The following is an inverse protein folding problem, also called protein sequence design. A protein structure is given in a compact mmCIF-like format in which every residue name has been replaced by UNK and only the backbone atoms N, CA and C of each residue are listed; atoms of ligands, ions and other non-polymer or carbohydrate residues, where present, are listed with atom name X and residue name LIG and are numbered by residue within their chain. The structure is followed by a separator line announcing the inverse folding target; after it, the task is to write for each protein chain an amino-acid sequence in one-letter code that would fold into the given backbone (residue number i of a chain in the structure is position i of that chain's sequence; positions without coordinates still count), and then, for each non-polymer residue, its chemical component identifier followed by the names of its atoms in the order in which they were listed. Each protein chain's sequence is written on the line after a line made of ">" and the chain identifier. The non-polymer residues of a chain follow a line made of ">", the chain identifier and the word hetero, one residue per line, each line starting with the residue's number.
data_IF_971453386889
#
_entry.id   IF_971453386889
#
_cell.length_a   1.000
_cell.length_b   1.000
_cell.length_c   1.000
_cell.angle_alpha   90.00
_cell.angle_beta   90.00
_cell.angle_gamma   90.00
#
_symmetry.space_group_name_H-M   'P 1'
#
loop_
_entity.id
_entity.type
_entity.pdbx_description
1 polymer ?
#
# COMPACT_ATOMS: atom_id res chain seq x y z
N UNK A 1 -11.99 18.48 48.57
CA UNK A 1 -10.86 18.19 47.67
C UNK A 1 -11.23 17.65 46.29
N UNK A 2 -10.66 18.40 45.29
CA UNK A 2 -11.53 17.69 44.25
C UNK A 2 -10.57 17.64 43.19
N UNK A 3 -11.10 17.08 41.84
CA UNK A 3 -10.04 17.00 40.71
C UNK A 3 -9.09 15.53 41.15
N UNK A 4 -8.60 14.99 41.92
CA UNK A 4 -8.07 13.88 41.83
C UNK A 4 -8.10 13.11 43.10
N UNK A 5 -8.06 11.56 43.15
CA UNK A 5 -8.12 10.48 44.20
C UNK A 5 -6.63 10.42 44.83
N UNK A 6 -6.54 9.49 45.30
CA UNK A 6 -5.68 8.76 45.69
C UNK A 6 -5.28 6.95 44.97
N UNK A 7 -4.53 7.03 44.15
CA UNK A 7 -4.25 5.92 43.19
C UNK A 7 -5.41 6.43 42.13
N UNK A 8 -5.38 7.31 41.84
CA UNK A 8 -6.16 7.40 40.30
C UNK A 8 -5.26 7.59 39.30
N UNK A 9 -5.95 7.28 38.34
CA UNK A 9 -4.77 7.08 36.44
C UNK A 9 -5.69 7.95 35.99
N UNK A 10 -5.28 8.91 34.78
CA UNK A 10 -6.14 9.98 34.32
C UNK A 10 -5.57 9.98 33.23
N UNK A 11 -6.10 9.83 31.95
CA UNK A 11 -6.01 9.82 30.42
C UNK A 11 -6.17 11.21 29.71
N UNK A 12 -5.68 12.48 30.81
CA UNK A 12 -6.52 13.79 30.78
C UNK A 12 -6.18 14.63 31.69
N UNK A 13 -6.03 15.92 31.36
CA UNK A 13 -5.54 16.72 32.36
C UNK A 13 -6.70 16.92 33.59
N UNK A 14 -5.69 16.91 34.86
CA UNK A 14 -6.41 17.09 35.70
C UNK A 14 -6.58 18.59 36.91
N UNK A 15 -7.80 19.47 36.98
CA UNK A 15 -7.59 20.61 37.89
C UNK A 15 -7.85 20.16 38.91
N UNK A 16 -6.71 20.72 40.00
CA UNK A 16 -6.47 20.23 41.21
C UNK A 16 -6.85 21.50 42.17
N UNK A 17 -8.27 20.96 43.18
CA UNK A 17 -9.14 21.97 43.36
C UNK A 17 -8.82 21.75 45.34
N UNK A 18 -8.51 22.83 45.81
CA UNK A 18 -8.40 22.86 47.36
C UNK A 18 -9.11 24.10 48.04
N UNK A 19 -10.04 23.62 49.26
CA UNK A 19 -10.49 24.99 49.95
C UNK A 19 -9.46 25.43 51.38
N UNK A 20 -8.84 26.14 51.45
CA UNK A 20 -8.52 27.00 53.06
C UNK A 20 -6.90 26.13 53.22
N UNK A 21 -5.81 26.77 53.13
CA UNK A 21 -4.68 25.97 53.04
C UNK A 21 -3.47 26.42 51.86
N UNK A 22 -2.56 25.49 52.06
CA UNK A 22 -1.63 25.98 50.57
C UNK A 22 -1.48 24.26 50.40
N UNK A 23 -0.81 23.99 49.06
CA UNK A 23 -0.62 22.78 48.34
C UNK A 23 0.31 22.76 47.23
N UNK A 24 1.21 21.26 47.49
CA UNK A 24 2.66 21.26 46.93
C UNK A 24 2.30 19.89 46.42
N UNK A 25 2.87 20.44 44.84
CA UNK A 25 2.54 18.90 44.04
C UNK A 25 3.87 18.67 43.97
N UNK A 26 4.56 17.79 44.53
CA UNK A 26 5.88 17.02 43.54
C UNK A 26 7.12 17.64 44.29
N UNK A 27 6.44 18.52 45.19
CA UNK A 27 7.01 19.45 46.34
C UNK A 27 7.24 20.99 45.92
N UNK A 28 6.39 21.12 44.27
CA UNK A 28 6.63 22.42 44.17
C UNK A 28 5.40 22.81 44.66
N UNK A 29 4.76 24.61 45.15
CA UNK A 29 3.75 24.99 45.48
C UNK A 29 2.63 25.03 44.21
N UNK A 30 1.49 24.93 44.63
CA UNK A 30 0.35 25.24 43.51
C UNK A 30 -0.76 26.19 44.02
N UNK A 31 -1.36 26.47 42.95
CA UNK A 31 -2.59 26.90 43.30
C UNK A 31 -4.16 26.41 42.54
N UNK A 32 -4.95 26.95 43.61
CA UNK A 32 -6.26 26.11 43.30
C UNK A 32 -6.84 26.57 42.14
N UNK A 33 -7.14 25.50 41.39
CA UNK A 33 -7.39 25.74 40.00
C UNK A 33 -6.70 25.31 39.13
N UNK A 34 -5.43 25.05 39.52
CA UNK A 34 -4.04 25.00 38.89
C UNK A 34 -4.23 23.31 37.50
N UNK A 35 -4.49 23.33 36.76
CA UNK A 35 -4.30 22.32 35.83
C UNK A 35 -3.21 21.72 35.63
N UNK A 36 -3.74 20.41 35.89
CA UNK A 36 -1.63 19.19 35.79
C UNK A 36 -2.06 18.45 34.41
N UNK A 37 -1.17 18.05 33.41
CA UNK A 37 -1.01 18.16 32.29
C UNK A 37 -0.09 17.72 31.44
N UNK A 38 1.14 17.09 32.45
CA UNK A 38 2.03 16.85 31.94
C UNK A 38 1.62 15.31 32.31
N UNK A 39 2.50 13.96 31.44
CA UNK A 39 2.42 12.98 32.20
C UNK A 39 3.54 12.85 32.90
N UNK A 40 3.03 11.30 33.86
CA UNK A 40 3.96 11.26 35.10
C UNK A 40 3.18 11.27 36.07
N UNK A 41 3.95 10.65 37.41
CA UNK A 41 3.60 10.34 38.58
C UNK A 41 3.36 11.92 39.74
N UNK A 42 2.41 11.56 40.42
CA UNK A 42 2.03 12.90 40.85
C UNK A 42 2.06 12.83 42.48
N UNK A 43 2.71 13.48 43.18
CA UNK A 43 2.89 13.46 44.75
C UNK A 43 1.95 14.66 45.34
N UNK A 44 0.72 14.90 45.53
CA UNK A 44 0.02 16.14 45.97
C UNK A 44 0.36 16.06 47.79
N UNK A 45 0.40 17.16 48.12
CA UNK A 45 0.34 17.24 49.20
C UNK A 45 -0.58 18.68 49.73
N UNK A 46 -2.04 18.29 50.52
CA UNK A 46 -2.66 19.14 50.75
C UNK A 46 -2.31 19.71 52.37
N UNK A 47 -1.88 20.87 52.71
CA UNK A 47 -1.86 21.47 54.16
C UNK A 47 -3.38 22.45 54.84
N UNK A 48 -3.95 22.23 55.44
CA UNK A 48 -4.96 23.14 56.05
C UNK A 48 -4.69 24.03 56.55
N UNK A 49 -5.12 25.17 57.10
CA UNK A 49 -4.24 26.23 57.85
C UNK A 49 -4.08 25.74 59.46
N UNK A 50 -4.49 24.90 59.56
CA UNK A 50 -4.40 24.45 61.19
C UNK A 50 -2.96 23.22 61.18
N UNK A 51 -2.51 22.95 60.68
CA UNK A 51 -1.06 22.34 59.80
C UNK A 51 -1.51 20.89 59.80
N UNK A 52 -2.63 20.17 59.88
CA UNK A 52 -2.62 18.75 59.32
C UNK A 52 -2.71 18.59 58.21
N UNK A 53 -2.11 17.46 57.49
CA UNK A 53 -2.17 17.49 55.67
C UNK A 53 -2.37 16.42 55.41
N UNK A 54 -3.55 16.09 53.90
CA UNK A 54 -3.52 14.89 53.18
C UNK A 54 -2.51 14.90 51.76
N UNK A 55 -1.93 13.47 52.34
CA UNK A 55 -0.96 13.10 50.70
C UNK A 55 -2.26 12.70 49.50
N UNK A 56 -1.92 12.74 48.40
CA UNK A 56 -3.03 11.83 47.41
C UNK A 56 -1.46 11.64 46.08
N UNK A 57 -1.84 10.44 45.97
CA UNK A 57 -0.73 10.21 44.79
C UNK A 57 -1.71 9.60 43.22
N UNK A 58 -1.51 10.12 42.52
CA UNK A 58 -2.28 9.88 41.14
C UNK A 58 -1.13 10.14 40.17
N UNK A 59 -1.64 9.39 38.77
CA UNK A 59 -0.57 9.43 37.23
C UNK A 59 -1.66 10.26 36.32
N UNK A 60 -1.06 10.92 35.81
CA UNK A 60 -1.61 11.21 34.31
C UNK A 60 -0.97 10.21 33.15
N UNK A 61 -1.71 9.37 32.37
CA UNK A 61 -1.02 9.05 31.40
C UNK A 61 -2.00 9.04 30.22
N UNK A 62 -1.42 9.85 29.20
CA UNK A 62 -2.13 9.91 27.89
C UNK A 62 -2.07 9.08 27.04
N UNK A 63 -0.96 7.88 26.86
CA UNK A 63 0.11 7.52 26.11
C UNK A 63 -1.25 6.15 25.76
N UNK A 64 -1.20 5.91 24.55
CA UNK A 64 -1.98 4.75 23.95
C UNK A 64 -1.12 3.22 24.03
N UNK A 65 -2.05 2.53 24.19
CA UNK A 65 -1.24 1.17 24.33
C UNK A 65 -0.38 0.94 22.72
N UNK A 66 1.07 0.35 22.85
CA UNK A 66 1.21 0.17 21.21
C UNK A 66 0.99 -1.33 20.66
N UNK A 67 -0.14 -1.36 19.69
CA UNK A 67 0.17 -2.96 19.13
C UNK A 67 1.06 -3.14 18.46
N UNK A 68 1.15 -4.74 18.55
CA UNK A 68 2.41 -4.96 17.41
C UNK A 68 1.63 -6.53 17.05
N UNK A 69 2.64 -6.62 15.58
CA UNK A 69 1.74 -7.84 14.99
C UNK A 69 0.71 -7.40 13.83
N UNK A 70 0.28 -6.69 14.29
CA UNK A 70 -1.13 -6.40 12.90
C UNK A 70 -0.75 -5.20 12.82
N UNK A 71 -1.75 -4.24 11.64
CA UNK A 71 -1.50 -2.93 11.33
C UNK A 71 -2.94 -2.84 10.51
N UNK A 72 -2.95 -1.36 11.12
CA UNK A 72 -4.53 -0.82 10.81
C UNK A 72 -5.04 -1.19 9.11
N UNK A 73 -5.91 -2.19 8.81
CA UNK A 73 -6.56 -2.34 7.23
C UNK A 73 -5.63 -2.98 6.69
N UNK A 74 -4.37 -3.83 7.43
CA UNK A 74 -3.96 -4.68 6.81
C UNK A 74 -4.44 -5.98 6.73
N UNK A 75 -4.14 -7.02 5.81
CA UNK A 75 -4.41 -8.45 5.64
C UNK A 75 -3.75 -9.20 5.64
N UNK A 76 -3.58 -10.25 6.73
CA UNK A 76 -2.49 -11.51 6.94
C UNK A 76 -2.87 -12.38 6.42
N UNK A 77 -2.19 -13.09 6.12
CA UNK A 77 -2.59 -15.28 6.14
C UNK A 77 -3.04 -15.35 7.29
N UNK A 78 -2.94 -16.67 8.07
CA UNK A 78 -3.43 -17.12 9.27
C UNK A 78 -2.03 -17.54 9.89
N UNK A 79 -2.61 -17.43 11.52
CA UNK A 79 -1.18 -17.88 12.49
C UNK A 79 -0.71 -16.22 12.94
N UNK A 80 -0.95 -15.48 12.52
CA UNK A 80 -0.40 -14.24 12.91
C UNK A 80 -0.43 -13.93 14.75
N UNK A 81 1.07 -13.75 15.12
CA UNK A 81 1.23 -13.28 16.44
C UNK A 81 0.81 -11.62 17.08
N UNK A 82 -0.56 -11.67 17.69
CA UNK A 82 -0.81 -10.03 18.09
C UNK A 82 0.04 -9.79 19.69
N UNK A 83 0.59 -9.18 19.56
CA UNK A 83 0.79 -8.38 21.55
C UNK A 83 0.59 -6.88 21.11
N UNK A 84 0.90 -6.25 22.24
CA UNK A 84 0.87 -5.07 22.79
C UNK A 84 1.70 -4.97 23.97
N UNK A 85 2.06 -3.52 24.53
CA UNK A 85 2.75 -3.32 25.62
C UNK A 85 2.38 -3.37 26.88
N UNK A 86 1.13 -2.73 27.36
CA UNK A 86 0.23 -2.96 28.12
C UNK A 86 -1.45 -2.57 28.17
N UNK A 87 -2.07 -3.16 28.93
CA UNK A 87 -3.38 -2.68 29.19
C UNK A 87 -4.35 -4.38 29.25
N UNK A 88 -5.28 -4.08 28.52
CA UNK A 88 -6.41 -5.27 28.49
C UNK A 88 -6.96 -5.01 27.04
N UNK A 89 -6.87 -6.16 26.37
CA UNK A 89 -7.65 -6.26 24.91
C UNK A 89 -8.88 -7.27 24.58
N UNK A 90 -9.55 -6.33 23.54
CA UNK A 90 -10.73 -7.68 23.07
C UNK A 90 -11.00 -7.41 21.42
N UNK A 91 -10.94 -8.34 21.08
CA UNK A 91 -10.81 -9.05 19.30
C UNK A 91 -12.42 -9.28 19.20
N UNK A 92 -12.86 -8.67 18.02
CA UNK A 92 -13.89 -8.63 17.68
C UNK A 92 -15.16 -8.05 18.73
N UNK A 93 -14.69 -7.59 20.41
CA UNK A 93 -15.44 -7.49 21.17
C UNK A 93 -15.43 -8.84 22.71
N UNK A 94 -14.22 -10.27 22.22
CA UNK A 94 -13.85 -10.85 22.86
C UNK A 94 -12.88 -10.66 23.36
N UNK A 95 -12.97 -11.32 24.82
CA UNK A 95 -11.29 -10.94 25.84
C UNK A 95 -10.51 -11.60 24.65
N UNK A 96 -8.83 -10.58 24.66
CA UNK A 96 -8.18 -11.40 23.33
C UNK A 96 -6.74 -11.42 24.91
N UNK A 97 -5.75 -12.17 24.60
CA UNK A 97 -4.39 -12.38 25.54
C UNK A 97 -3.36 -11.98 24.94
N UNK A 98 -2.40 -10.74 24.97
CA UNK A 98 -1.17 -10.65 24.59
C UNK A 98 -0.54 -12.11 23.87
N UNK A 99 0.15 -12.09 22.73
CA UNK A 99 1.23 -13.18 22.64
C UNK A 99 0.25 -14.15 21.80
N UNK A 100 -0.80 -13.82 21.56
CA UNK A 100 -1.96 -15.03 21.20
C UNK A 100 -2.00 -14.92 19.60
N UNK A 101 -2.23 -15.81 18.82
CA UNK A 101 -2.39 -16.34 17.70
C UNK A 101 -3.83 -15.78 16.79
N UNK A 102 -3.70 -15.47 15.99
CA UNK A 102 -4.78 -15.56 14.95
C UNK A 102 -4.98 -16.28 14.24
N UNK A 103 -5.98 -17.08 13.50
CA UNK A 103 -6.15 -17.92 12.40
C UNK A 103 -7.13 -18.23 11.73
N UNK A 104 -8.48 -17.85 12.09
CA UNK A 104 -9.44 -18.15 11.39
C UNK A 104 -9.79 -16.80 10.21
N UNK A 105 -10.17 -17.18 9.41
CA UNK A 105 -10.31 -15.71 7.80
C UNK A 105 -11.25 -15.03 8.29
N UNK A 106 -11.31 -14.15 8.55
CA UNK A 106 -12.46 -13.01 8.89
C UNK A 106 -11.85 -11.51 8.72
N UNK A 107 -12.68 -10.52 9.03
CA UNK A 107 -12.51 -9.28 9.56
C UNK A 107 -12.56 -8.57 10.59
N UNK A 108 -11.61 -8.54 11.83
CA UNK A 108 -11.44 -8.04 12.83
C UNK A 108 -11.04 -6.91 13.25
N UNK A 109 -11.53 -6.87 14.36
CA UNK A 109 -11.46 -5.51 15.05
C UNK A 109 -11.18 -5.79 16.83
N UNK A 110 -9.80 -5.50 16.96
CA UNK A 110 -8.86 -5.35 17.85
C UNK A 110 -9.05 -3.98 18.35
N UNK A 111 -9.17 -3.84 20.07
CA UNK A 111 -9.34 -2.77 21.10
C UNK A 111 -8.49 -2.98 22.02
N UNK A 112 -7.23 -2.53 22.25
CA UNK A 112 -6.40 -2.80 23.76
C UNK A 112 -6.92 -1.71 24.19
N UNK A 113 -6.99 -1.16 25.84
CA UNK A 113 -7.14 -0.28 26.89
C UNK A 113 -6.19 -0.28 27.77
N UNK A 114 -5.72 0.01 27.97
CA UNK A 114 -4.65 0.40 29.34
C UNK A 114 -5.48 0.83 30.70
N UNK A 115 -4.67 1.00 32.10
CA UNK A 115 -5.40 1.44 33.19
C UNK A 115 -5.82 2.82 32.93
N UNK A 116 -5.18 3.47 32.32
CA UNK A 116 -6.12 5.32 32.32
C UNK A 116 -6.90 5.52 31.13
N UNK A 117 -7.44 4.21 30.71
CA UNK A 117 -8.92 4.48 29.77
C UNK A 117 -8.23 4.67 28.41
N UNK A 118 -6.78 5.19 28.04
CA UNK A 118 -6.09 5.37 26.85
C UNK A 118 -6.73 4.11 25.94
N UNK A 119 -6.90 3.98 24.66
CA UNK A 119 -7.66 3.29 23.27
C UNK A 119 -6.68 3.31 22.13
N UNK A 120 -6.41 2.01 21.72
CA UNK A 120 -5.86 1.75 20.39
C UNK A 120 -6.63 0.60 19.83
N UNK A 121 -7.08 1.00 18.58
CA UNK A 121 -8.20 0.20 17.39
C UNK A 121 -7.19 -0.23 16.65
N UNK A 122 -7.43 -1.58 16.06
CA UNK A 122 -6.80 -2.02 14.75
C UNK A 122 -7.71 -2.73 14.19
N UNK A 123 -8.58 -2.82 13.12
CA UNK A 123 -8.84 -3.27 12.03
C UNK A 123 -8.33 -4.11 11.09
N UNK A 124 -8.08 -5.45 10.83
CA UNK A 124 -7.29 -6.19 9.95
C UNK A 124 -8.12 -7.38 9.76
N UNK A 125 -7.38 -8.12 8.60
CA UNK A 125 -8.31 -9.06 7.87
C UNK A 125 -7.31 -10.53 7.86
N UNK A 126 -7.62 -11.27 8.23
CA UNK A 126 -6.93 -12.86 7.87
C UNK A 126 -7.92 -13.04 6.68
N UNK A 127 -7.01 -13.83 5.48
CA UNK A 127 -7.70 -14.41 4.27
C UNK A 127 -6.93 -15.78 4.65
N UNK A 128 -7.39 -16.47 3.31
CA UNK A 128 -6.98 -18.03 2.82
C UNK A 128 -5.97 -17.35 1.81
N UNK A 129 -4.74 -18.64 1.65
CA UNK A 129 -4.29 -18.25 0.82
C UNK A 129 -5.12 -18.92 -0.56
N UNK A 130 -4.11 -18.45 -1.92
CA UNK A 130 -5.39 -18.10 -2.79
C UNK A 130 -3.95 -19.28 -4.11
N UNK A 131 -4.67 -20.57 -4.57
CA UNK A 131 -3.83 -20.89 -5.38
C UNK A 131 -4.30 -21.03 -6.78
N UNK A 132 -3.76 -19.84 -7.90
CA UNK A 132 -4.13 -19.42 -9.15
C UNK A 132 -4.01 -20.35 -9.87
N UNK A 133 -4.82 -20.64 -11.43
CA UNK A 133 -4.04 -21.63 -12.59
C UNK A 133 -3.99 -20.83 -13.92
N UNK A 134 -2.74 -20.53 -14.12
CA UNK A 134 -2.70 -20.36 -15.68
C UNK A 134 -2.47 -21.47 -16.29
N UNK A 135 -3.99 -21.80 -17.22
CA UNK A 135 -3.91 -22.62 -17.91
C UNK A 135 -2.74 -22.62 -19.67
N UNK A 136 -1.92 -21.87 -19.38
CA UNK A 136 -1.16 -21.93 -20.88
C UNK A 136 -2.20 -21.83 -22.19
N UNK A 137 -2.98 -21.28 -22.32
CA UNK A 137 -3.61 -21.27 -23.35
C UNK A 137 -4.80 -23.06 -23.44
N UNK A 138 -5.15 -23.39 -22.61
CA UNK A 138 -6.41 -24.00 -22.41
C UNK A 138 -7.24 -23.32 -22.00
N UNK A 139 -8.53 -23.99 -21.35
CA UNK A 139 -9.96 -23.31 -21.01
C UNK A 139 -9.83 -23.05 -19.80
N UNK A 140 -10.31 -21.76 -19.58
CA UNK A 140 -9.70 -21.77 -18.05
C UNK A 140 -10.05 -22.00 -16.86
N UNK A 141 -9.39 -22.44 -15.63
CA UNK A 141 -9.41 -23.26 -14.46
C UNK A 141 -9.68 -21.57 -13.38
N UNK A 142 -10.82 -21.75 -12.75
CA UNK A 142 -11.09 -20.59 -11.44
C UNK A 142 -10.24 -20.92 -9.95
N UNK A 143 -9.54 -19.95 -9.49
CA UNK A 143 -8.73 -20.17 -9.01
C UNK A 143 -9.37 -20.76 -7.60
N UNK A 144 -8.36 -21.05 -6.28
CA UNK A 144 -8.99 -21.76 -5.24
C UNK A 144 -8.10 -20.99 -3.77
N UNK A 145 -9.51 -20.65 -3.04
CA UNK A 145 -9.24 -20.13 -1.59
C UNK A 145 -8.49 -21.52 -0.79
N UNK A 146 -7.75 -21.84 -0.09
CA UNK A 146 -6.92 -22.95 0.64
C UNK A 146 -6.87 -22.88 1.86
N UNK A 147 -7.28 -23.50 2.84
CA UNK A 147 -6.94 -23.66 4.22
C UNK A 147 -5.58 -23.60 4.52
N UNK A 148 -5.17 -22.51 5.02
CA UNK A 148 -3.74 -22.34 5.56
C UNK A 148 -3.01 -23.76 5.87
N UNK A 149 -2.02 -24.23 5.39
CA UNK A 149 -0.95 -25.53 5.68
C UNK A 149 -2.05 -27.09 5.63
N UNK A 150 -3.40 -26.57 4.59
CA UNK A 150 -3.80 -27.61 3.96
C UNK A 150 -3.49 -27.97 2.25
N UNK A 151 -3.75 -29.00 2.03
CA UNK A 151 -3.54 -29.19 0.70
C UNK A 151 -4.68 -28.74 -0.49
N UNK A 152 -4.37 -28.11 -1.92
CA UNK A 152 -4.97 -28.06 -2.40
C UNK A 152 -6.22 -28.52 -3.26
N UNK A 153 -6.91 -28.61 -3.75
CA UNK A 153 -8.24 -29.68 -4.38
C UNK A 153 -7.66 -29.67 -6.04
N UNK A 154 -7.25 -30.64 -6.56
CA UNK A 154 -7.12 -30.90 -8.27
C UNK A 154 -8.22 -30.46 -8.83
N UNK A 155 -8.34 -29.06 -9.83
CA UNK A 155 -9.21 -28.98 -10.55
C UNK A 155 -9.42 -30.19 -11.37
N UNK A 156 -10.50 -29.86 -12.14
CA UNK A 156 -11.03 -30.53 -13.84
C UNK A 156 -9.48 -30.07 -14.73
N UNK A 157 -9.09 -31.29 -15.11
CA UNK A 157 -8.66 -30.72 -16.11
C UNK A 157 -8.69 -29.96 -17.24
N UNK A 158 -7.97 -28.95 -17.55
CA UNK A 158 -8.03 -27.92 -18.51
C UNK A 158 -8.38 -28.73 -20.19
N UNK A 159 -8.62 -28.19 -20.91
CA UNK A 159 -8.91 -28.60 -22.29
C UNK A 159 -8.08 -27.45 -23.57
N UNK A 160 -7.36 -27.98 -24.33
CA UNK A 160 -6.59 -27.60 -25.13
C UNK A 160 -6.69 -28.18 -26.49
N UNK A 161 -7.14 -27.48 -27.59
CA UNK A 161 -7.26 -27.77 -28.91
C UNK A 161 -5.85 -28.70 -29.66
N UNK A 162 -5.83 -29.92 -30.09
CA UNK A 162 -4.61 -31.14 -30.42
C UNK A 162 -3.44 -31.03 -29.58
N UNK A 163 -4.23 -30.58 -28.02
CA UNK A 163 -2.80 -31.06 -27.31
C UNK A 163 -3.48 -31.98 -26.07
N UNK A 164 -2.39 -32.79 -25.68
CA UNK A 164 -3.33 -33.25 -24.21
C UNK A 164 -2.24 -32.74 -23.11
N UNK A 165 -3.10 -33.01 -21.92
CA UNK A 165 -2.89 -32.31 -20.54
C UNK A 165 -2.06 -33.07 -19.79
N UNK A 166 -0.87 -32.72 -19.84
CA UNK A 166 0.48 -33.25 -18.75
C UNK A 166 0.37 -33.04 -17.23
N UNK A 167 -0.56 -32.17 -16.97
CA UNK A 167 -0.34 -31.77 -15.39
C UNK A 167 -0.16 -30.05 -15.08
N UNK A 168 -0.32 -29.82 -13.68
CA UNK A 168 0.21 -28.73 -13.25
C UNK A 168 1.94 -28.97 -12.50
N UNK A 169 1.98 -27.01 -13.10
CA UNK A 169 3.49 -27.03 -12.60
C UNK A 169 3.98 -25.95 -11.60
N UNK A 170 4.63 -25.81 -10.78
CA UNK A 170 5.00 -24.66 -10.02
C UNK A 170 5.88 -22.98 -10.55
N UNK A 171 6.31 -24.02 -11.57
CA UNK A 171 7.13 -22.93 -12.40
C UNK A 171 6.86 -22.30 -13.92
N UNK A 172 6.68 -21.72 -14.55
CA UNK A 172 6.02 -21.04 -15.64
C UNK A 172 7.33 -21.80 -16.87
N UNK A 173 8.28 -22.32 -16.65
CA UNK A 173 9.10 -22.97 -17.40
C UNK A 173 8.98 -24.74 -17.73
N UNK A 174 7.98 -25.14 -16.60
CA UNK A 174 7.02 -26.74 -16.68
C UNK A 174 8.08 -27.62 -16.28
N UNK A 175 9.27 -27.49 -15.50
CA UNK A 175 10.12 -27.99 -14.82
C UNK A 175 9.51 -28.88 -13.80
N UNK A 176 8.84 -28.18 -12.90
CA UNK A 176 8.55 -28.77 -11.25
C UNK A 176 7.19 -28.87 -11.26
N UNK A 177 7.07 -30.32 -11.72
CA UNK A 177 5.60 -30.97 -11.27
C UNK A 177 5.14 -30.54 -9.89
N UNK A 178 3.80 -30.18 -10.10
CA UNK A 178 3.12 -29.56 -9.19
C UNK A 178 2.81 -30.81 -7.87
N UNK A 179 2.72 -31.00 -6.77
CA UNK A 179 2.35 -32.38 -6.18
C UNK A 179 0.72 -31.70 -5.05
N UNK A 180 -0.45 -31.94 -5.16
CA UNK A 180 -1.51 -31.71 -4.59
C UNK A 180 -1.51 -32.48 -2.96
N UNK A 181 -0.19 -33.24 -2.68
CA UNK A 181 -0.83 -33.32 -1.44
C UNK A 181 0.15 -32.28 -0.65
N UNK A 182 1.14 -31.52 -1.30
CA UNK A 182 1.84 -29.99 -0.85
C UNK A 182 1.47 -29.19 0.14
N UNK A 183 1.03 -29.03 1.44
CA UNK A 183 0.47 -28.00 1.98
C UNK A 183 0.92 -26.25 1.29
N UNK A 184 -0.49 -25.97 1.28
CA UNK A 184 -0.47 -24.76 0.67
C UNK A 184 -0.40 -23.33 2.13
N UNK A 185 0.82 -22.53 2.21
CA UNK A 185 0.87 -21.71 3.12
C UNK A 185 1.16 -19.97 3.02
N UNK A 186 1.32 -20.13 1.25
CA UNK A 186 0.74 -18.31 0.72
C UNK A 186 0.11 -18.75 -0.62
N UNK A 187 -0.13 -17.85 -1.40
CA UNK A 187 -0.79 -17.66 -2.62
C UNK A 187 0.22 -18.56 -3.28
N UNK A 188 0.04 -19.47 -4.41
CA UNK A 188 0.83 -19.95 -5.62
C UNK A 188 0.34 -19.98 -6.75
N UNK A 189 0.91 -20.13 -7.90
CA UNK A 189 0.64 -19.72 -9.21
C UNK A 189 1.07 -21.45 -9.82
N UNK A 190 0.35 -22.16 -10.22
CA UNK A 190 0.20 -23.56 -10.87
C UNK A 190 -0.01 -23.14 -12.87
N UNK A 191 1.11 -24.14 -13.54
CA UNK A 191 0.85 -24.00 -14.54
C UNK A 191 0.67 -25.13 -15.37
N UNK A 192 -0.28 -24.68 -16.84
CA UNK A 192 -0.01 -26.04 -17.18
C UNK A 192 0.87 -26.62 -18.58
N UNK A 193 0.96 -27.91 -18.33
CA UNK A 193 1.67 -28.26 -19.96
C UNK A 193 0.85 -29.06 -20.14
N UNK A 194 1.49 -29.24 -21.59
CA UNK A 194 1.02 -29.98 -22.66
C UNK A 194 1.74 -30.26 -23.91
N UNK A 195 1.57 -31.27 -23.79
CA UNK A 195 1.96 -31.90 -25.71
C UNK A 195 0.93 -32.30 -26.90
N UNK A 196 1.76 -31.48 -27.84
CA UNK A 196 1.33 -31.95 -29.24
C UNK A 196 0.33 -32.69 -29.26
N UNK A 197 -0.82 -33.11 -29.83
CA UNK A 197 -1.32 -34.33 -30.40
C UNK A 197 -0.84 -34.65 -31.83
N UNK A 198 0.02 -35.59 -31.65
CA UNK A 198 0.95 -36.29 -33.63
C UNK A 198 -0.48 -36.16 -34.35
N UNK A 199 -0.59 -35.60 -34.77
CA UNK A 199 -1.22 -35.76 -36.08
C UNK A 199 -1.25 -37.01 -37.41
N UNK A 200 -1.58 -38.00 -37.27
CA UNK A 200 -0.81 -38.78 -38.15
C UNK A 200 -1.33 -38.32 -39.39
N UNK A 201 0.23 -38.34 -40.25
CA UNK A 201 0.10 -38.45 -41.73
C UNK A 201 -1.02 -38.86 -42.23
N UNK A 202 -1.89 -38.89 -43.40
CA UNK A 202 -2.13 -39.08 -44.24
C UNK A 202 -1.47 -40.11 -45.15
N UNK A 203 -2.11 -41.52 -44.49
CA UNK A 203 -1.08 -42.47 -45.59
C UNK A 203 -1.68 -42.19 -47.23
N UNK A 204 -0.53 -42.28 -47.73
CA UNK A 204 -0.41 -42.26 -49.37
C UNK A 204 -0.74 -43.44 -50.02
N UNK A 205 -1.30 -43.59 -50.70
CA UNK A 205 -1.08 -44.99 -51.98
C UNK A 205 -0.34 -44.72 -52.80
N UNK A 206 0.49 -45.41 -52.86
CA UNK A 206 1.31 -45.43 -54.28
C UNK A 206 0.90 -46.85 -55.41
N UNK A 207 0.56 -45.86 -56.50
CA UNK A 207 1.21 -46.78 -57.40
C UNK A 207 0.71 -47.02 -59.00
N UNK A 208 1.47 -46.44 -60.05
CA UNK A 208 1.01 -46.11 -61.14
C UNK A 208 1.13 -45.54 -62.21
N UNK A 209 2.14 -45.59 -63.44
CA UNK A 209 2.51 -44.08 -64.22
C UNK A 209 1.97 -44.82 -65.56
N UNK A 210 2.16 -43.79 -66.54
CA UNK A 210 1.91 -43.65 -68.16
C UNK A 210 1.86 -42.11 -68.49
N UNK A 211 3.27 -41.99 -69.31
CA UNK A 211 3.01 -40.48 -70.18
C UNK A 211 2.28 -40.69 -71.50
N UNK A 212 2.59 -39.82 -72.20
CA UNK A 212 2.45 -37.81 -72.26
C UNK A 212 1.82 -37.76 -73.34
N UNK A 213 1.32 -36.48 -73.22
CA UNK A 213 0.59 -35.70 -74.64
C UNK A 213 1.18 -33.99 -74.58
N UNK A 214 1.41 -33.59 -75.75
CA UNK A 214 2.22 -31.99 -76.04
C UNK A 214 0.75 -31.72 -76.50
N UNK A 215 1.10 -30.11 -76.09
CA UNK A 215 1.21 -29.05 -77.23
C UNK A 215 0.93 -27.40 -75.74
N UNK A 216 2.04 -26.64 -76.15
CA UNK A 216 1.75 -25.37 -77.35
C UNK A 216 0.66 -24.41 -77.25
N UNK A 217 0.65 -23.26 -77.39
CA UNK A 217 1.95 -22.03 -77.28
C UNK A 217 1.41 -20.55 -77.16
N UNK A 218 2.06 -19.88 -76.76
CA UNK A 218 2.70 -18.56 -76.86
C UNK A 218 1.58 -16.94 -76.27
N UNK A 219 2.06 -16.52 -75.76
CA UNK A 219 2.58 -15.43 -76.28
C UNK A 219 2.38 -13.38 -75.47
N UNK A 220 3.42 -13.28 -75.00
CA UNK A 220 3.42 -12.06 -74.50
C UNK A 220 3.79 -11.37 -73.57
N UNK A 221 5.19 -10.59 -74.08
CA UNK A 221 6.67 -10.27 -73.17
C UNK A 221 6.11 -9.22 -73.55
N UNK A 222 7.50 -7.70 -72.71
CA UNK A 222 7.93 -7.58 -71.16
C UNK A 222 7.98 -5.90 -71.34
N UNK A 223 9.18 -5.62 -70.74
CA UNK A 223 9.87 -5.55 -69.32
C UNK A 223 10.21 -4.08 -68.69
N UNK A 224 10.24 -3.69 -67.57
CA UNK A 224 11.60 -2.76 -67.11
C UNK A 224 12.22 -2.72 -65.84
N UNK A 225 13.37 -3.33 -65.34
CA UNK A 225 14.63 -3.17 -64.65
C UNK A 225 14.35 -2.22 -63.20
N UNK A 226 15.35 -3.13 -62.38
CA UNK A 226 16.22 -2.76 -61.36
C UNK A 226 16.26 -1.16 -61.60
N UNK A 227 16.94 -0.59 -60.09
CA UNK A 227 17.78 -1.01 -59.14
C UNK A 227 17.71 -0.03 -57.73
N UNK A 228 18.30 -0.36 -57.24
CA UNK A 228 19.04 0.36 -55.52
C UNK A 228 18.42 1.45 -54.79
N UNK A 229 18.60 1.58 -53.85
CA UNK A 229 19.15 3.22 -52.77
C UNK A 229 19.26 2.59 -51.87
N UNK A 230 19.50 2.94 -50.76
CA UNK A 230 19.46 2.72 -48.95
C UNK A 230 18.47 4.02 -48.58
N UNK A 231 17.97 3.70 -47.25
CA UNK A 231 17.66 4.33 -46.18
C UNK A 231 17.82 5.95 -46.16
N UNK A 232 16.44 6.67 -46.28
CA UNK A 232 15.96 7.28 -44.91
C UNK A 232 15.03 7.34 -43.86
N UNK A 233 15.37 7.11 -42.49
CA UNK A 233 14.56 7.46 -41.90
C UNK A 233 13.21 8.09 -41.72
N UNK A 234 12.04 7.99 -41.58
CA UNK A 234 10.82 8.58 -41.37
C UNK A 234 9.72 8.19 -40.45
N UNK A 235 10.27 9.07 -39.39
CA UNK A 235 8.75 8.27 -37.71
C UNK A 235 7.27 8.82 -38.28
N UNK A 236 6.75 7.19 -38.46
CA UNK A 236 5.32 7.45 -38.57
C UNK A 236 4.45 8.29 -37.59
N UNK A 237 4.20 8.72 -37.14
CA UNK A 237 3.08 9.04 -35.88
C UNK A 237 1.73 8.15 -35.29
N UNK A 238 2.43 7.24 -34.26
CA UNK A 238 1.28 6.72 -33.79
C UNK A 238 0.40 7.64 -33.40
N UNK A 239 -0.78 7.79 -33.51
CA UNK A 239 -1.86 8.59 -33.06
C UNK A 239 -2.61 8.13 -31.61
N UNK A 240 -1.98 9.08 -31.02
CA UNK A 240 -2.05 8.97 -29.38
C UNK A 240 -3.54 9.44 -29.37
N UNK A 241 -4.64 8.25 -28.67
CA UNK A 241 -5.84 8.34 -28.24
C UNK A 241 -5.55 9.02 -27.12
N UNK A 242 -5.86 10.44 -26.84
CA UNK A 242 -5.88 11.13 -25.78
C UNK A 242 -7.15 11.11 -24.85
N UNK A 243 -7.10 9.81 -23.95
CA UNK A 243 -8.14 9.23 -23.06
C UNK A 243 -8.91 10.65 -21.91
N UNK A 244 -9.85 11.05 -22.27
CA UNK A 244 -10.05 12.32 -21.41
C UNK A 244 -10.72 11.31 -20.20
N UNK A 245 -10.75 11.38 -18.93
CA UNK A 245 -10.88 10.54 -18.12
C UNK A 245 -11.96 11.51 -17.33
N UNK A 246 -13.77 11.28 -17.41
CA UNK A 246 -14.65 11.59 -16.74
C UNK A 246 -14.47 11.86 -15.27
N UNK A 247 -15.47 12.94 -14.97
CA UNK A 247 -15.69 12.59 -13.38
C UNK A 247 -15.53 11.52 -12.74
N UNK A 248 -15.63 11.77 -11.05
CA UNK A 248 -15.45 10.11 -10.36
C UNK A 248 -16.83 10.00 -10.47
N UNK A 249 -17.93 8.74 -10.67
CA UNK A 249 -18.91 8.30 -10.44
C UNK A 249 -18.67 7.06 -9.47
N UNK A 250 -19.47 7.67 -8.42
CA UNK A 250 -19.60 6.42 -7.34
C UNK A 250 -19.59 4.87 -7.23
N UNK A 251 -19.72 3.98 -8.48
CA UNK A 251 -20.48 2.47 -8.65
C UNK A 251 -19.21 2.16 -9.06
N UNK A 252 -17.85 2.01 -8.74
CA UNK A 252 -16.65 1.18 -9.33
C UNK A 252 -15.84 -0.08 -8.51
N UNK A 253 -16.47 -1.54 -8.51
CA UNK A 253 -15.70 -2.56 -8.29
C UNK A 253 -14.50 -2.47 -9.33
N UNK A 254 -13.26 -2.27 -8.80
CA UNK A 254 -12.10 -3.24 -9.22
C UNK A 254 -11.67 -4.73 -9.34
N UNK A 255 -11.18 -5.13 -9.74
CA UNK A 255 -11.75 -6.72 -10.70
C UNK A 255 -10.09 -7.36 -9.76
N UNK A 256 -9.27 -6.80 -9.58
CA UNK A 256 -7.77 -7.07 -9.70
C UNK A 256 -6.75 -6.68 -8.01
N UNK A 257 -7.75 -6.23 -6.98
CA UNK A 257 -7.69 -6.19 -5.74
C UNK A 257 -8.12 -7.54 -4.84
N UNK A 258 -8.68 -8.09 -5.43
CA UNK A 258 -9.04 -9.68 -4.64
C UNK A 258 -7.69 -10.00 -4.04
N UNK A 259 -7.47 -10.19 -2.59
CA UNK A 259 -6.44 -10.71 -2.23
C UNK A 259 -5.19 -10.33 -1.56
N UNK A 260 -5.09 -8.75 -2.31
CA UNK A 260 -4.40 -7.74 -1.99
C UNK A 260 -4.01 -7.04 -1.03
N UNK A 261 -3.22 -6.75 -0.40
CA UNK A 261 -2.66 -6.65 0.94
C UNK A 261 -3.71 -5.16 0.95
N UNK A 262 -3.22 -4.65 -0.01
CA UNK A 262 -3.82 -3.03 0.38
C UNK A 262 -5.53 -2.54 -0.18
N UNK A 263 -6.07 -3.85 -0.37
CA UNK A 263 -7.58 -3.54 -0.97
C UNK A 263 -8.54 -3.02 -0.10
N UNK A 264 -8.18 -2.93 1.21
CA UNK A 264 -9.22 -2.06 2.00
C UNK A 264 -8.57 -0.27 2.06
N UNK A 265 -7.52 -0.59 1.83
CA UNK A 265 -6.83 1.05 1.62
C UNK A 265 -7.22 1.68 0.20
N UNK A 266 -6.91 1.12 -0.32
CA UNK A 266 -7.83 1.16 -2.33
C UNK A 266 -9.82 1.58 -2.26
N UNK A 267 -9.96 0.09 -1.60
CA UNK A 267 -11.28 0.81 -1.43
C UNK A 267 -12.13 2.00 -0.60
N UNK A 268 -11.15 2.21 0.64
CA UNK A 268 -11.54 3.62 0.96
C UNK A 268 -11.39 4.67 0.46
N UNK A 269 -10.22 4.93 -0.51
CA UNK A 269 -9.42 5.85 -1.23
C UNK A 269 -10.40 6.05 -2.45
N UNK A 270 -11.18 5.01 -3.02
CA UNK A 270 -11.80 5.01 -4.11
C UNK A 270 -13.12 5.90 -3.49
N UNK A 271 -14.01 5.45 -2.20
CA UNK A 271 -14.68 6.06 -1.34
C UNK A 271 -14.85 7.31 -1.61
N UNK A 272 -13.51 7.89 -0.73
CA UNK A 272 -13.11 9.32 -0.58
C UNK A 272 -13.10 10.04 -2.11
N UNK A 273 -12.82 9.64 -3.17
CA UNK A 273 -12.87 10.25 -4.09
C UNK A 273 -10.91 10.36 -4.06
N UNK A 274 -10.13 9.98 -3.68
CA UNK A 274 -8.84 10.10 -3.99
C UNK A 274 -8.43 9.05 -4.91
N UNK A 275 -8.83 8.21 -5.53
CA UNK A 275 -7.96 7.66 -6.78
C UNK A 275 -9.33 7.10 -6.69
N UNK A 276 -9.42 6.23 -8.52
CA UNK A 276 -10.58 5.99 -9.70
C UNK A 276 -9.42 4.52 -9.77
N UNK A 277 -10.43 3.82 -10.21
CA UNK A 277 -9.21 2.12 -11.40
C UNK A 277 -9.53 3.17 -12.39
N UNK A 278 -8.92 2.35 -13.17
CA UNK A 278 -8.62 2.40 -15.34
C UNK A 278 -9.96 2.25 -15.44
N UNK A 279 -10.05 2.10 -16.89
CA UNK A 279 -11.24 2.25 -17.65
C UNK A 279 -11.25 0.87 -18.32
N UNK A 280 -10.42 -0.27 -18.01
CA UNK A 280 -10.63 -1.72 -17.81
C UNK A 280 -10.77 -2.78 -16.78
N UNK A 281 -11.20 -1.46 -15.70
CA UNK A 281 -11.83 -2.16 -14.68
C UNK A 281 -11.02 -2.47 -13.57
N UNK A 282 -8.95 -2.48 -13.79
CA UNK A 282 -8.39 -2.52 -12.94
C UNK A 282 -8.37 -1.56 -11.59
N UNK A 283 -7.54 -1.70 -10.59
CA UNK A 283 -6.57 -0.67 -10.21
C UNK A 283 -5.34 -0.87 -10.27
N UNK A 284 -4.42 -1.56 -10.61
CA UNK A 284 -3.04 -1.88 -10.75
C UNK A 284 -2.26 -1.71 -9.76
N UNK A 285 -2.80 -2.31 -8.41
CA UNK A 285 -2.06 -2.26 -7.03
C UNK A 285 -0.53 -2.19 -7.04
N UNK A 286 0.27 -3.66 -7.99
CA UNK A 286 1.49 -3.27 -7.77
C UNK A 286 2.34 -2.36 -8.92
N UNK A 287 1.74 -2.04 -9.33
CA UNK A 287 2.01 -1.06 -10.96
C UNK A 287 2.81 0.34 -10.12
N UNK A 288 3.85 0.44 -10.88
CA UNK A 288 4.75 1.70 -10.17
C UNK A 288 4.20 3.24 -10.43
N UNK A 289 4.01 4.02 -9.89
CA UNK A 289 3.26 5.33 -9.33
C UNK A 289 4.38 6.35 -10.26
N UNK A 290 3.85 7.09 -10.83
CA UNK A 290 4.67 8.44 -11.16
C UNK A 290 4.62 9.64 -10.57
N UNK A 291 4.94 10.59 -10.52
CA UNK A 291 5.26 11.97 -9.77
C UNK A 291 3.67 13.10 -9.83
N UNK A 292 3.34 13.07 -11.27
CA UNK A 292 1.92 13.53 -11.85
C UNK A 292 0.59 12.75 -11.37
N UNK A 293 0.87 11.31 -11.32
CA UNK A 293 -0.21 10.23 -10.14
C UNK A 293 -0.10 10.40 -8.94
N UNK A 294 1.41 10.21 -8.36
CA UNK A 294 1.07 10.77 -6.87
C UNK A 294 0.40 12.24 -6.49
N UNK A 295 0.98 13.10 -6.75
CA UNK A 295 0.67 14.64 -6.91
C UNK A 295 -0.72 14.73 -6.81
N UNK A 296 -1.11 14.16 -7.70
CA UNK A 296 -3.05 13.89 -7.89
C UNK A 296 -4.01 13.14 -7.17
N UNK A 297 -3.21 12.40 -6.64
CA UNK A 297 -3.87 11.36 -5.68
C UNK A 297 -3.85 12.36 -4.65
N UNK A 298 -2.79 12.81 -4.01
CA UNK A 298 -2.27 13.49 -2.81
C UNK A 298 -3.32 14.86 -2.71
N UNK A 299 -3.16 15.43 -3.89
CA UNK A 299 -3.90 17.04 -3.79
C UNK A 299 -5.96 16.75 -3.68
N UNK A 300 -6.17 15.17 -4.75
CA UNK A 300 -7.80 14.91 -3.98
C UNK A 300 -7.88 14.53 -2.36
N UNK A 301 -7.00 13.69 -2.49
CA UNK A 301 -7.23 13.65 -0.36
C UNK A 301 -7.00 14.44 -0.09
N UNK A 302 -6.48 15.71 -0.15
CA UNK A 302 -6.61 16.58 1.23
C UNK A 302 -7.33 17.85 0.31
N UNK A 303 -8.22 17.90 -0.53
CA UNK A 303 -9.39 18.59 -1.62
C UNK A 303 -8.89 19.74 -1.58
N UNK A 304 -7.34 19.72 -2.21
CA UNK A 304 -6.89 20.82 -2.71
C UNK A 304 -7.67 21.81 -3.58
N UNK A 305 -7.74 23.24 -3.79
CA UNK A 305 -7.79 23.98 -5.02
C UNK A 305 -7.70 23.81 -5.78
N UNK A 306 -8.22 23.77 -7.38
CA UNK A 306 -7.39 23.76 -8.07
C UNK A 306 -6.94 25.10 -8.47
N UNK A 307 -5.36 25.27 -9.05
CA UNK A 307 -4.85 26.59 -9.06
C UNK A 307 -4.22 26.19 -10.75
N UNK A 308 -4.98 27.53 -11.69
CA UNK A 308 -4.11 27.62 -12.83
C UNK A 308 -2.99 28.24 -12.88
N UNK A 309 -2.13 28.51 -11.92
CA UNK A 309 -1.15 29.55 -11.64
C UNK A 309 -0.46 28.93 -12.39
N UNK A 310 0.70 29.58 -13.22
CA UNK A 310 1.45 29.28 -14.33
C UNK A 310 2.95 28.76 -13.62
N UNK A 311 2.96 27.32 -14.15
CA UNK A 311 4.33 26.66 -13.75
C UNK A 311 5.85 27.21 -14.51
N UNK A 312 6.63 27.02 -13.95
CA UNK A 312 7.56 27.61 -14.54
C UNK A 312 8.62 26.35 -14.65
N UNK A 313 8.37 25.09 -15.07
CA UNK A 313 9.64 24.06 -14.85
C UNK A 313 9.56 24.02 -16.45
N UNK A 314 10.96 23.62 -16.76
CA UNK A 314 11.59 23.34 -18.23
C UNK A 314 10.43 22.19 -19.01
N UNK A 315 10.20 21.19 -18.70
CA UNK A 315 8.84 20.14 -18.89
C UNK A 315 7.58 20.37 -18.88
N UNK A 316 7.20 21.64 -18.54
CA UNK A 316 6.02 21.67 -18.67
C UNK A 316 4.96 21.36 -19.33
N UNK A 317 5.28 21.54 -20.64
CA UNK A 317 4.72 20.58 -21.73
C UNK A 317 4.37 19.42 -21.51
N UNK A 318 5.50 18.52 -20.94
CA UNK A 318 4.92 16.84 -20.47
C UNK A 318 4.34 16.74 -19.16
N UNK A 319 3.86 17.84 -18.84
CA UNK A 319 2.82 17.60 -17.45
C UNK A 319 1.25 17.10 -18.16
N UNK A 320 0.86 16.13 -17.67
CA UNK A 320 -0.89 15.80 -18.33
C UNK A 320 -1.61 16.65 -17.50
N UNK A 321 -2.93 17.23 -18.53
CA UNK A 321 -3.69 18.52 -18.08
C UNK A 321 -4.33 17.30 -16.74
N UNK A 322 -4.75 16.95 -16.54
CA UNK A 322 -5.04 16.05 -15.14
C UNK A 322 -4.21 16.57 -14.09
N UNK A 323 -3.46 16.37 -14.18
CA UNK A 323 -2.29 16.46 -12.56
C UNK A 323 -1.56 17.75 -12.59
N UNK A 324 -1.83 18.98 -13.90
CA UNK A 324 -1.11 20.41 -13.99
C UNK A 324 -1.77 21.38 -12.61
N UNK A 325 -3.84 20.85 -12.11
CA UNK A 325 -4.18 21.89 -11.29
C UNK A 325 -3.55 21.61 -10.01
N UNK A 326 -2.99 20.11 -9.87
CA UNK A 326 -2.85 19.70 -8.48
C UNK A 326 -1.22 19.93 -8.18
N UNK A 327 -0.75 19.91 -9.20
CA UNK A 327 0.69 20.13 -9.51
C UNK A 327 1.09 21.98 -8.97
N UNK A 328 0.45 22.70 -9.76
CA UNK A 328 0.57 24.24 -9.53
C UNK A 328 -0.14 24.61 -7.82
N UNK A 329 -1.24 23.69 -7.58
CA UNK A 329 -0.97 24.03 -5.87
C UNK A 329 -0.28 23.28 -5.07
N UNK A 330 0.64 22.67 -5.42
CA UNK A 330 1.37 22.04 -4.81
C UNK A 330 2.56 22.60 -4.68
N UNK A 331 3.21 23.32 -5.64
CA UNK A 331 4.11 24.16 -5.86
C UNK A 331 3.63 25.72 -5.27
N UNK A 332 2.49 26.16 -4.68
CA UNK A 332 1.98 26.87 -4.25
C UNK A 332 1.85 26.56 -2.88
N UNK A 333 1.98 25.46 -2.32
CA UNK A 333 1.88 25.17 -0.87
C UNK A 333 3.23 24.89 -0.48
N UNK A 334 4.33 24.55 -1.33
CA UNK A 334 5.65 24.04 -0.77
C UNK A 334 5.25 22.74 -0.47
N UNK A 335 4.91 21.85 -1.21
CA UNK A 335 4.56 20.47 -1.18
C UNK A 335 5.59 19.75 -2.09
N UNK A 336 6.24 20.48 -3.37
CA UNK A 336 6.99 20.71 -4.15
C UNK A 336 7.75 21.48 -4.97
N UNK A 337 9.14 21.40 -5.43
CA UNK A 337 9.63 22.34 -5.64
C UNK A 337 10.59 21.97 -6.96
N UNK A 338 10.09 21.17 -7.69
CA UNK A 338 10.91 20.54 -8.91
C UNK A 338 12.61 19.66 -8.59
N UNK A 339 12.99 19.13 -10.05
CA UNK A 339 14.55 18.88 -9.48
C UNK A 339 15.96 19.75 -9.84
N UNK A 340 16.60 19.82 -9.53
CA UNK A 340 17.99 20.82 -9.52
C UNK A 340 17.74 21.34 -11.07
N UNK A 341 17.72 20.66 -12.16
CA UNK A 341 17.23 20.49 -13.10
C UNK A 341 15.99 21.64 -13.86
N UNK A 342 16.04 21.90 -13.31
CA UNK A 342 14.08 22.95 -13.06
C UNK A 342 13.06 21.99 -13.71
N UNK A 343 13.32 20.83 -13.84
CA UNK A 343 12.07 19.81 -14.52
C UNK A 343 11.12 19.82 -13.24
N UNK A 344 9.97 19.45 -13.82
CA UNK A 344 8.91 18.31 -12.55
C UNK A 344 9.12 17.26 -12.72
N UNK A 345 9.53 16.59 -14.05
CA UNK A 345 9.52 15.07 -14.38
C UNK A 345 8.05 14.50 -14.24
N UNK A 346 7.35 14.73 -14.74
CA UNK A 346 5.92 14.24 -14.52
C UNK A 346 5.52 12.65 -14.32
N UNK A 347 6.40 11.98 -15.37
CA UNK A 347 6.63 10.70 -16.28
C UNK A 347 7.59 9.88 -15.36
N UNK A 348 8.14 10.33 -14.31
CA UNK A 348 9.40 9.60 -13.72
C UNK A 348 8.68 8.94 -12.22
N UNK A 349 9.05 7.75 -11.99
CA UNK A 349 8.49 7.23 -11.12
C UNK A 349 9.20 7.43 -9.98
N UNK A 350 8.10 7.71 -8.58
CA UNK A 350 8.49 8.15 -7.49
C UNK A 350 9.10 7.40 -7.07
N UNK A 351 10.47 7.78 -5.96
CA UNK A 351 11.28 7.14 -4.88
C UNK A 351 10.45 6.92 -4.03
N UNK A 352 10.29 6.10 -3.01
CA UNK A 352 10.25 6.06 -1.11
C UNK A 352 10.63 7.21 -0.64
N UNK A 353 11.79 8.06 -0.98
CA UNK A 353 11.91 9.16 0.14
C UNK A 353 11.46 10.52 -0.59
N UNK A 354 11.66 10.43 -2.15
CA UNK A 354 10.24 11.74 -2.34
C UNK A 354 8.96 11.68 -3.04
N UNK A 355 8.69 10.19 -2.38
CA UNK A 355 7.20 10.36 -1.96
C UNK A 355 6.65 10.70 -0.16
N UNK A 356 7.82 10.18 0.55
CA UNK A 356 7.79 10.27 2.39
C UNK A 356 7.90 11.91 2.34
N UNK A 357 9.14 12.73 1.26
CA UNK A 357 9.50 13.72 1.46
C UNK A 357 7.96 14.94 1.40
N UNK A 358 7.14 14.41 0.22
CA UNK A 358 5.88 14.87 -0.21
C UNK A 358 4.70 15.09 0.87
N UNK A 359 4.91 13.85 1.35
CA UNK A 359 3.50 13.74 2.25
C UNK A 359 4.39 14.18 3.72
N UNK A 360 5.53 14.14 4.20
CA UNK A 360 5.72 15.41 5.37
C UNK A 360 4.89 16.65 5.25
N UNK A 361 5.59 17.58 3.94
CA UNK A 361 5.32 19.00 3.72
C UNK A 361 4.14 18.93 3.47
N UNK A 362 3.26 17.95 2.86
CA UNK A 362 2.11 18.16 2.71
C UNK A 362 0.79 18.04 4.20
N UNK A 363 1.24 17.33 4.44
CA UNK A 363 0.65 17.42 5.91
C UNK A 363 1.38 18.63 7.34
N UNK A 364 2.11 19.01 6.53
CA UNK A 364 2.40 20.11 7.54
C UNK A 364 3.56 20.08 8.71
N UNK A 365 4.37 18.88 8.38
CA UNK A 365 4.81 18.03 9.67
C UNK A 365 6.21 18.52 9.89
N UNK A 366 6.50 18.99 10.86
CA UNK A 366 7.91 20.23 11.49
C UNK A 366 8.86 18.75 11.42
N UNK A 367 9.91 19.44 10.84
CA UNK A 367 11.24 18.74 10.71
C UNK A 367 12.07 19.18 11.62
N UNK A 368 13.10 17.81 12.26
CA UNK A 368 14.72 18.71 12.77
C UNK A 368 15.67 18.23 11.83
N UNK A 369 16.23 19.68 11.38
CA UNK A 369 17.42 19.47 10.52
C UNK A 369 18.23 18.33 10.68
N UNK A 370 18.95 18.09 11.92
CA UNK A 370 19.94 17.06 12.47
C UNK A 370 19.45 16.26 12.81
N UNK A 371 18.51 15.69 12.53
CA UNK A 371 17.62 14.03 12.60
C UNK A 371 18.53 13.15 12.32
N UNK A 372 18.39 11.87 12.63
CA UNK A 372 19.45 10.77 12.51
C UNK A 372 18.23 9.72 12.68
N UNK A 373 18.43 8.54 11.54
CA UNK A 373 18.09 7.67 11.26
C UNK A 373 18.79 6.61 11.60
N UNK A 374 17.67 5.24 12.30
CA UNK A 374 18.88 4.18 12.90
C UNK A 374 18.54 3.03 11.61
N UNK A 375 18.23 3.27 10.24
CA UNK A 375 17.90 2.16 9.26
C UNK A 375 19.76 1.88 8.94
N UNK A 376 19.52 0.54 8.84
CA UNK A 376 20.69 -0.13 8.24
C UNK A 376 21.48 0.22 6.92
N UNK A 377 20.72 1.13 6.24
CA UNK A 377 20.88 1.51 4.95
C UNK A 377 20.69 3.42 4.78
N UNK A 378 20.88 3.90 6.27
CA UNK A 378 20.80 5.03 6.09
C UNK A 378 21.91 5.79 5.40
N UNK A 379 22.60 5.43 4.81
CA UNK A 379 23.78 5.69 4.00
C UNK A 379 23.37 6.07 2.82
N UNK A 380 22.93 5.22 2.29
CA UNK A 380 21.67 5.79 0.88
C UNK A 380 20.61 6.18 0.96
N UNK A 381 20.08 7.00 1.87
CA UNK A 381 19.33 8.29 1.74
C UNK A 381 20.11 9.37 1.80
N UNK A 382 19.51 10.23 0.87
CA UNK A 382 19.81 11.65 0.53
C UNK A 382 19.64 12.10 1.57
N UNK A 383 20.73 13.20 1.63
CA UNK A 383 20.52 13.62 2.62
C UNK A 383 19.68 14.81 2.99
N UNK A 384 19.34 15.69 1.58
CA UNK A 384 18.14 16.01 1.88
C UNK A 384 16.54 15.29 2.13
N UNK A 385 16.31 14.45 2.54
CA UNK A 385 15.73 13.10 2.48
C UNK A 385 15.51 12.58 4.01
N UNK A 386 16.65 12.68 4.93
CA UNK A 386 16.93 12.35 6.15
C UNK A 386 15.71 13.02 7.18
N UNK A 387 15.64 14.28 7.44
CA UNK A 387 15.03 15.09 8.28
C UNK A 387 13.19 15.03 8.19
N UNK A 388 12.76 14.62 6.95
CA UNK A 388 11.37 14.21 6.27
C UNK A 388 10.97 12.63 6.91
N UNK A 389 11.94 11.53 6.39
CA UNK A 389 11.85 10.61 6.62
C UNK A 389 12.21 10.11 8.07
N UNK A 390 12.85 10.97 8.97
CA UNK A 390 12.89 11.08 10.64
C UNK A 390 11.37 10.90 11.36
N UNK A 391 11.30 12.23 10.58
CA UNK A 391 9.36 12.82 11.22
C UNK A 391 8.17 11.82 10.55
N UNK A 392 8.70 11.29 9.51
CA UNK A 392 7.63 10.50 8.70
C UNK A 392 7.63 8.99 9.76
N UNK A 393 8.84 8.39 10.19
CA UNK A 393 8.87 7.36 11.35
C UNK A 393 8.47 7.64 12.84
N UNK A 394 8.81 8.62 12.92
CA UNK A 394 8.18 9.71 14.49
C UNK A 394 6.67 9.64 14.49
N UNK A 395 6.43 10.20 13.23
CA UNK A 395 4.49 10.10 13.43
C UNK A 395 3.88 8.89 12.37
N UNK A 396 4.83 7.89 12.75
CA UNK A 396 4.64 5.62 12.09
C UNK A 396 3.95 6.29 11.20
N UNK A 397 4.12 6.91 10.03
CA UNK A 397 3.49 7.56 8.79
C UNK A 397 4.09 6.25 7.54
N UNK A 398 5.28 5.95 7.99
CA UNK A 398 6.27 5.16 7.21
C UNK A 398 7.41 4.48 8.24
N UNK A 399 6.95 3.09 8.28
CA UNK A 399 7.95 2.20 8.12
C UNK A 399 9.03 1.41 7.05
N UNK A 400 9.75 0.77 7.86
CA UNK A 400 11.24 -0.06 6.96
C UNK A 400 10.80 -1.31 6.31
N UNK A 401 11.33 -1.54 5.23
CA UNK A 401 10.75 -2.55 4.36
C UNK A 401 11.21 -3.93 4.72
N UNK A 402 11.78 -3.61 6.07
CA UNK A 402 12.12 -5.31 6.94
C UNK A 402 14.06 -5.14 6.40
N UNK A 403 14.17 -6.20 7.64
CA UNK A 403 16.00 -5.98 7.93
C UNK A 403 16.35 -4.51 8.23
N UNK A 404 15.67 -3.54 9.13
CA UNK A 404 16.02 -2.76 9.70
C UNK A 404 16.54 -1.91 8.30
N UNK A 405 15.63 -1.98 7.07
CA UNK A 405 16.04 -0.97 5.71
C UNK A 405 15.12 0.19 5.48
N UNK A 406 15.01 1.06 5.09
CA UNK A 406 14.34 1.75 4.74
C UNK A 406 13.69 1.40 2.82
N UNK A 407 15.19 1.54 2.32
CA UNK A 407 15.19 1.68 0.91
C UNK A 407 14.43 2.74 0.04
N UNK A 408 15.64 3.73 0.19
CA UNK A 408 15.47 5.01 -0.03
C UNK A 408 15.02 5.21 -1.89
N UNK A 409 15.44 3.85 -2.76
CA UNK A 409 15.49 4.67 -4.17
C UNK A 409 14.17 3.35 -4.70
N UNK A 410 14.41 2.07 -3.78
CA UNK A 410 12.67 1.58 -4.20
C UNK A 410 11.65 2.72 -4.81
N UNK A 411 11.54 2.19 -5.52
CA UNK A 411 9.95 3.04 -6.48
C UNK A 411 9.05 2.83 -6.29
N UNK A 412 7.58 3.26 -5.66
CA UNK A 412 6.39 3.21 -5.18
C UNK A 412 5.88 2.91 -6.35
N UNK A 413 5.11 1.80 -5.57
CA UNK A 413 3.69 1.40 -6.06
C UNK A 413 2.05 2.09 -5.69
N UNK A 414 1.20 1.96 -6.56
CA UNK A 414 0.60 2.48 -6.36
C UNK A 414 -0.85 1.85 -5.06
N UNK A 415 -0.12 1.22 -4.49
CA UNK A 415 -1.17 0.59 -3.31
C UNK A 415 -0.16 1.23 -2.01
N UNK A 416 1.12 1.46 -2.21
CA UNK A 416 2.01 1.65 -1.56
C UNK A 416 1.76 3.43 -1.35
N UNK A 417 1.21 4.17 -2.44
CA UNK A 417 1.43 5.46 -2.37
C UNK A 417 -0.21 5.89 -1.78
N UNK A 418 -1.68 4.85 -2.34
CA UNK A 418 -2.73 5.21 -1.57
C UNK A 418 -2.78 5.01 -0.37
N UNK A 419 -1.86 3.91 0.63
CA UNK A 419 -2.19 3.24 1.72
C UNK A 419 -1.35 4.73 2.74
N UNK A 420 -0.48 5.67 1.96
CA UNK A 420 0.45 6.61 2.71
C UNK A 420 -0.31 8.06 2.97
N UNK A 421 -0.86 8.02 1.27
CA UNK A 421 -2.11 9.05 1.36
C UNK A 421 -3.27 9.05 2.34
N UNK A 422 -3.56 7.61 2.28
CA UNK A 422 -4.99 7.61 3.72
C UNK A 422 -4.43 7.93 5.07
N UNK A 423 -3.06 7.10 5.43
CA UNK A 423 -2.49 7.50 6.78
C UNK A 423 -1.97 9.17 7.35
N UNK A 424 -1.23 9.75 6.03
CA UNK A 424 -1.46 10.91 6.42
C UNK A 424 -3.21 12.03 6.74
N UNK A 425 -4.34 11.55 6.01
CA UNK A 425 -5.22 12.20 6.49
C UNK A 425 -5.93 11.76 7.61
N UNK A 426 -5.45 10.97 8.24
CA UNK A 426 -5.70 9.57 9.84
C UNK A 426 -5.17 10.53 10.88
N UNK A 427 -3.56 11.38 10.32
CA UNK A 427 -2.80 11.63 11.66
C UNK A 427 -3.38 13.48 11.68
N UNK A 428 -4.18 14.00 10.98
CA UNK A 428 -4.73 15.31 10.85
C UNK A 428 -5.72 15.59 11.68
#
# INVERSE_FOLDING_TARGET
>A
MDGVTDGGVYNQDVTVNFSNGTAVLNGSLITTGESVSAEGHYTLVVTSISGKTKTIQFTIDKTAPIVTGVTYGSTYLPNIQISFNEGTATLNGYPFTSGSTVSAEGLYTLIVTDSAGNTTTVEFTIRLPIVSYDSNGGTAVPPENVAYNGAATPPSDPTRTGHTFEGWYEDSRLTTVYDFTTPVTADISLYAKWIVNSTGTPTNPDNGGGSPGVNENNGGSPPVKEKESEEENTAEAEEHNESSEPAPDPSISVTDIAGHWAKAAIIKAIELGVVTGYADGTFQPDKRINRAEFMTMLGRALKLPDSQDRLSFSDTNEIPAYARPYISQGVKLGIISGYADGSFAARKELSRSEMTAMIVRAGGIEVMPDAKLSFADAEDIPSWAVPYIAAAVDKGLVEGVGRHRFAPQQTATRAEAVTLVLALLEDR
#
